data_IF_740067313434
#
_entry.id   IF_740067313434
#
_cell.length_a   1.000
_cell.length_b   1.000
_cell.length_c   1.000
_cell.angle_alpha   90.00
_cell.angle_beta   90.00
_cell.angle_gamma   90.00
#
_symmetry.space_group_name_H-M   'P 1'
#
loop_
_entity.id
_entity.type
_entity.pdbx_description
1 polymer ?
#
# COMPACT_ATOMS: atom_id res chain seq x y z
N UNK A 1 14.32 25.82 -3.53
CA UNK A 1 14.15 24.51 -3.40
C UNK A 1 12.87 23.96 -4.23
N UNK A 2 12.70 22.86 -5.00
CA UNK A 2 11.53 22.62 -5.99
C UNK A 2 11.38 21.29 -4.39
N UNK A 3 10.02 21.92 -4.25
CA UNK A 3 8.92 20.75 -3.42
C UNK A 3 8.71 19.93 -4.53
N UNK A 4 9.74 18.86 -4.45
CA UNK A 4 8.72 17.38 -5.45
C UNK A 4 7.20 17.02 -4.83
N UNK A 5 5.96 17.35 -5.66
CA UNK A 5 4.96 17.18 -5.26
C UNK A 5 5.16 15.61 -5.72
N UNK A 6 5.66 14.96 -5.16
CA UNK A 6 5.31 13.21 -5.20
C UNK A 6 3.94 12.93 -5.22
N UNK A 7 3.26 11.99 -6.50
CA UNK A 7 1.95 11.91 -6.07
C UNK A 7 1.77 11.14 -4.62
N UNK A 8 0.99 11.45 -4.07
CA UNK A 8 0.55 11.25 -2.30
C UNK A 8 0.18 9.69 -2.42
N UNK A 9 -0.39 8.86 -4.12
CA UNK A 9 -1.19 8.30 -3.92
C UNK A 9 -0.03 6.79 -4.98
N UNK A 10 -0.04 5.59 -4.46
CA UNK A 10 0.82 4.45 -4.66
C UNK A 10 -0.32 3.50 -5.45
N UNK A 11 -0.14 2.68 -6.92
CA UNK A 11 -1.00 1.48 -6.82
C UNK A 11 -0.50 0.33 -6.30
N UNK A 12 -1.28 -1.00 -6.85
CA UNK A 12 -0.94 -2.35 -6.36
C UNK A 12 0.66 -2.57 -6.69
N UNK A 13 1.16 -1.79 -8.22
CA UNK A 13 2.71 -2.33 -8.32
C UNK A 13 3.63 -1.59 -7.66
N UNK A 14 2.96 -0.41 -7.25
CA UNK A 14 4.12 0.01 -6.88
C UNK A 14 4.46 0.12 -5.30
N UNK A 15 3.24 -0.34 -4.20
CA UNK A 15 3.52 -1.07 -2.93
C UNK A 15 3.83 -1.97 -3.06
N UNK A 16 3.53 -3.38 -4.53
CA UNK A 16 4.27 -4.71 -4.34
C UNK A 16 5.90 -4.58 -4.59
N UNK A 17 6.40 -3.28 -5.24
CA UNK A 17 7.60 -3.21 -5.26
C UNK A 17 8.84 -2.26 -4.43
N UNK A 18 7.86 -1.68 -3.50
CA UNK A 18 7.85 -1.31 -2.18
C UNK A 18 8.13 -2.19 -1.14
N UNK A 19 7.58 -3.16 -1.09
CA UNK A 19 7.65 -4.67 -0.23
C UNK A 19 8.23 -5.49 -0.53
N UNK A 20 8.61 -5.76 -2.43
CA UNK A 20 9.65 -6.84 -2.78
C UNK A 20 8.91 -7.86 -2.68
N UNK A 21 7.38 -7.91 -2.98
CA UNK A 21 6.30 -8.90 -3.03
C UNK A 21 5.63 -8.71 -4.72
N UNK A 22 5.20 -9.49 -4.86
CA UNK A 22 4.16 -9.43 -5.75
C UNK A 22 2.49 -8.77 -6.07
N UNK A 23 2.31 -8.59 -7.03
CA UNK A 23 1.15 -7.31 -6.99
C UNK A 23 -0.27 -8.36 -7.17
N UNK A 24 0.03 -9.77 -7.08
CA UNK A 24 -1.05 -10.42 -6.76
C UNK A 24 -0.86 -10.82 -5.22
N UNK A 25 -0.07 -10.79 -4.05
CA UNK A 25 0.22 -10.54 -3.08
C UNK A 25 -1.13 -9.23 -2.28
N UNK A 26 -0.52 -7.97 -2.80
CA UNK A 26 -1.18 -6.83 -2.39
C UNK A 26 -2.83 -6.93 -2.66
N UNK A 27 -3.20 -7.59 -3.46
CA UNK A 27 -4.69 -7.68 -4.32
C UNK A 27 -4.73 -8.93 -2.85
N UNK A 28 -4.28 -9.63 -2.63
CA UNK A 28 -4.89 -10.63 -1.76
C UNK A 28 -5.11 -9.99 -0.28
N UNK A 29 -4.06 -9.45 -0.12
CA UNK A 29 -4.24 -7.92 1.20
C UNK A 29 -5.13 -7.49 1.63
N UNK A 30 -5.53 -6.99 0.48
CA UNK A 30 -6.88 -5.79 0.26
C UNK A 30 -7.89 -6.61 0.51
N UNK A 31 -7.98 -7.73 -0.39
CA UNK A 31 -9.69 -9.08 -0.44
C UNK A 31 -9.29 -9.30 1.37
N UNK A 32 -8.64 -9.99 1.49
CA UNK A 32 -8.54 -10.69 3.24
C UNK A 32 -9.16 -9.32 3.98
N UNK A 33 -8.68 -8.00 3.98
CA UNK A 33 -8.91 -7.04 4.59
C UNK A 33 -10.52 -6.34 5.06
N UNK A 34 -10.51 -6.14 3.57
CA UNK A 34 -11.88 -6.10 3.65
C UNK A 34 -12.82 -7.06 4.27
N UNK A 35 -12.54 -8.19 3.88
CA UNK A 35 -13.34 -8.99 4.46
C UNK A 35 -13.26 -9.61 6.11
N UNK A 36 -12.08 -8.68 6.81
CA UNK A 36 -11.79 -9.03 8.01
C UNK A 36 -11.45 -10.20 8.35
N UNK A 37 -10.50 -10.83 7.47
CA UNK A 37 -9.36 -11.74 7.65
C UNK A 37 -8.19 -11.72 7.93
N UNK A 38 -7.34 -12.45 8.78
CA UNK A 38 -6.39 -12.38 9.00
C UNK A 38 -5.44 -11.77 7.96
N UNK A 39 -4.52 -10.46 7.64
CA UNK A 39 -4.19 -9.93 6.85
C UNK A 39 -2.96 -8.83 7.79
N UNK A 40 -1.73 -9.06 6.74
CA UNK A 40 -0.60 -8.33 7.45
C UNK A 40 -0.57 -7.01 6.65
N UNK A 41 -1.00 -6.74 5.62
CA UNK A 41 -0.83 -5.15 4.72
C UNK A 41 -2.67 -4.44 5.38
N UNK A 42 -1.83 -3.75 6.75
CA UNK A 42 -2.68 -3.05 7.04
C UNK A 42 -3.56 -1.68 6.62
N UNK A 43 -2.67 -0.95 5.93
CA UNK A 43 -2.88 0.47 5.29
C UNK A 43 -4.07 0.24 4.40
N UNK A 44 -4.95 1.16 4.20
CA UNK A 44 -6.20 1.53 3.80
C UNK A 44 -5.72 1.61 2.11
N UNK A 45 -6.81 1.12 1.24
CA UNK A 45 -6.78 1.93 -0.16
C UNK A 45 -8.00 2.82 0.04
N UNK A 46 -7.23 3.67 -0.86
CA UNK A 46 -8.27 5.21 -1.42
C UNK A 46 -8.38 4.85 -2.64
N UNK A 47 -10.06 4.96 -2.67
CA UNK A 47 -10.62 4.71 -3.99
C UNK A 47 -10.80 5.72 -4.87
N UNK A 48 -10.22 5.94 -6.36
CA UNK A 48 -10.29 6.52 -6.70
C UNK A 48 -11.47 6.01 -8.07
N UNK A 49 -12.73 5.79 -7.76
CA UNK A 49 -13.01 5.23 -8.62
C UNK A 49 -13.23 3.99 -8.43
N UNK A 50 -12.58 2.70 -9.24
CA UNK A 50 -12.65 1.42 -9.39
C UNK A 50 -10.90 1.31 -8.65
N UNK A 51 -10.58 2.05 -8.73
CA UNK A 51 -8.66 2.33 -8.95
C UNK A 51 -8.73 2.09 -7.60
N UNK A 52 -7.62 1.36 -6.95
CA UNK A 52 -7.42 1.43 -5.37
C UNK A 52 -5.86 2.17 -5.96
N UNK A 53 -5.67 3.31 -4.78
CA UNK A 53 -4.93 3.88 -4.33
C UNK A 53 -4.49 3.83 -2.97
N UNK A 54 -3.05 3.74 -2.18
CA UNK A 54 -2.75 3.76 -1.43
C UNK A 54 -1.26 4.92 -1.13
N UNK A 55 -2.34 5.75 0.31
CA UNK A 55 -1.16 7.21 0.70
C UNK A 55 0.33 6.30 0.47
N UNK A 56 1.24 7.33 0.07
CA UNK A 56 2.78 6.46 -0.02
C UNK A 56 2.84 7.23 1.36
N UNK A 57 2.71 8.25 2.08
CA UNK A 57 3.72 8.00 3.81
C UNK A 57 3.06 7.34 4.49
N UNK A 58 1.43 6.26 4.32
CA UNK A 58 0.81 5.26 4.68
C UNK A 58 2.25 3.84 4.51
N UNK A 59 2.23 3.41 3.54
CA UNK A 59 3.14 3.01 2.86
C UNK A 59 4.46 2.46 3.61
N UNK A 60 5.14 4.26 3.44
CA UNK A 60 6.18 4.19 4.41
C UNK A 60 6.36 4.16 5.39
N UNK A 61 5.57 4.34 6.24
CA UNK A 61 4.86 4.16 7.77
C UNK A 61 5.35 2.46 8.13
N UNK A 62 4.55 1.46 6.88
CA UNK A 62 4.30 0.38 7.12
C UNK A 62 5.48 -0.16 6.96
N UNK A 63 6.88 -0.19 5.86
CA UNK A 63 7.19 -0.38 5.17
C UNK A 63 8.63 -0.29 6.73
N UNK A 64 8.42 0.86 7.24
CA UNK A 64 9.43 0.93 8.15
C UNK A 64 9.05 0.41 9.43
N UNK A 65 7.76 -0.05 9.68
CA UNK A 65 7.35 -0.82 10.77
C UNK A 65 7.50 -2.41 10.68
N UNK A 66 7.59 -2.87 9.86
CA UNK A 66 8.11 -4.26 9.34
C UNK A 66 9.55 -4.38 9.55
N UNK A 67 10.53 -3.37 8.80
CA UNK A 67 11.84 -3.41 9.20
C UNK A 67 12.05 -3.28 10.73
N UNK A 68 11.74 -2.80 11.62
CA UNK A 68 11.81 -2.61 12.77
C UNK A 68 11.17 -3.35 13.66
N UNK A 69 10.48 -4.54 13.36
CA UNK A 69 10.62 -5.58 14.23
C UNK A 69 11.31 -6.92 13.37
#
# INVERSE_FOLDING_TARGET
MQVQIEPDFLNDKQVARKLSLSDSWVRGQRHKRNKGLPHTLTVDAKYIGKCPRYLRGEIDAFVASIAAA
#
